data_IF_425475958259
#
_entry.id   IF_425475958259
#
_cell.length_a   1.000
_cell.length_b   1.000
_cell.length_c   1.000
_cell.angle_alpha   90.00
_cell.angle_beta   90.00
_cell.angle_gamma   90.00
#
_symmetry.space_group_name_H-M   'P 1'
#
loop_
_entity.id
_entity.type
_entity.pdbx_description
1 polymer ?
#
# COMPACT_ATOMS: atom_id res chain seq x y z
N UNK A 1 0.81 21.25 7.31
CA UNK A 1 0.55 22.21 6.07
C UNK A 1 1.13 23.28 6.69
N UNK A 2 2.12 24.05 6.42
CA UNK A 2 2.32 25.13 6.92
C UNK A 2 1.54 26.43 5.84
N UNK A 3 0.82 27.47 6.95
CA UNK A 3 0.22 29.01 6.24
C UNK A 3 0.99 29.25 4.77
N UNK A 4 2.27 29.07 4.93
CA UNK A 4 3.35 30.02 3.80
C UNK A 4 3.28 29.35 2.70
N UNK A 5 2.93 27.87 2.78
CA UNK A 5 2.93 26.61 1.26
C UNK A 5 1.93 26.07 1.23
N UNK A 6 1.10 26.25 0.23
CA UNK A 6 -0.14 25.60 -0.12
C UNK A 6 0.14 23.80 -0.27
N UNK A 7 -1.34 23.33 -0.31
CA UNK A 7 -0.79 21.63 -0.49
C UNK A 7 -0.73 21.82 -2.10
N UNK A 8 0.20 20.78 -2.35
CA UNK A 8 0.96 20.29 -3.84
C UNK A 8 2.62 20.12 -3.81
N UNK A 9 3.07 19.82 -5.09
CA UNK A 9 4.34 19.01 -5.23
C UNK A 9 5.36 20.09 -5.22
N UNK A 10 4.80 21.31 -4.45
CA UNK A 10 5.81 22.10 -4.19
C UNK A 10 6.37 21.50 -2.57
N UNK A 11 5.65 20.97 -1.58
CA UNK A 11 6.47 20.32 -0.61
C UNK A 11 7.23 18.79 -0.90
N UNK A 12 7.12 18.11 -2.33
CA UNK A 12 8.18 17.10 -2.83
C UNK A 12 8.97 17.60 -3.09
N UNK A 13 9.19 18.83 -3.58
CA UNK A 13 10.29 19.51 -4.38
C UNK A 13 11.52 19.80 -2.93
N UNK A 14 10.34 20.64 -1.71
CA UNK A 14 11.45 21.07 -1.01
C UNK A 14 11.62 20.02 0.74
N UNK A 15 10.84 19.45 0.65
CA UNK A 15 11.04 18.22 1.57
C UNK A 15 11.49 17.02 1.21
N UNK A 16 10.82 16.34 0.59
CA UNK A 16 10.57 14.89 -0.53
C UNK A 16 11.85 14.32 -0.42
N UNK A 17 12.80 13.30 0.13
CA UNK A 17 13.62 12.62 -0.19
C UNK A 17 13.30 11.14 -0.71
N UNK A 18 13.49 11.27 -2.29
CA UNK A 18 13.40 10.22 -3.05
C UNK A 18 13.95 8.62 -2.57
N UNK A 19 13.48 7.28 -1.80
CA UNK A 19 13.88 6.41 -1.71
C UNK A 19 13.49 5.40 -2.85
N UNK A 20 14.09 5.63 -3.60
CA UNK A 20 13.65 4.63 -5.04
C UNK A 20 13.88 3.11 -4.57
N UNK A 21 14.79 2.46 -4.14
CA UNK A 21 15.09 1.00 -4.08
C UNK A 21 14.11 0.77 -3.12
N UNK A 22 13.78 1.31 -1.93
CA UNK A 22 12.59 0.94 -1.10
C UNK A 22 11.28 0.93 -2.00
N UNK A 23 11.04 2.24 -3.34
CA UNK A 23 9.76 1.87 -3.72
C UNK A 23 9.39 0.68 -4.67
N UNK A 24 10.32 0.45 -5.26
CA UNK A 24 10.99 -0.07 -6.48
C UNK A 24 10.47 -2.19 -5.75
N UNK A 25 11.05 -2.09 -4.52
CA UNK A 25 11.23 -3.20 -4.18
C UNK A 25 9.54 -3.62 -3.61
N UNK A 26 8.84 -2.25 -2.92
CA UNK A 26 7.21 -2.31 -2.83
C UNK A 26 6.52 -2.87 -3.45
N UNK A 27 7.00 -2.75 -4.91
CA UNK A 27 6.07 -2.63 -6.06
C UNK A 27 6.15 -4.03 -6.15
N UNK A 28 7.48 -4.33 -6.23
CA UNK A 28 7.60 -5.91 -6.52
C UNK A 28 7.14 -6.89 -5.40
N UNK A 29 7.53 -6.19 -4.61
CA UNK A 29 7.28 -7.72 -3.39
C UNK A 29 5.45 -7.71 -3.58
N UNK A 30 4.75 -6.70 -3.39
CA UNK A 30 3.39 -6.71 -3.87
C UNK A 30 3.07 -7.71 -4.58
N UNK A 31 3.47 -7.97 -5.90
CA UNK A 31 3.13 -8.58 -7.07
C UNK A 31 4.10 -10.13 -6.99
N UNK A 32 4.61 -10.45 -5.72
CA UNK A 32 4.84 -11.55 -5.26
C UNK A 32 3.74 -12.50 -4.49
N UNK A 33 2.74 -11.57 -4.31
CA UNK A 33 1.32 -12.40 -3.52
C UNK A 33 0.45 -13.05 -4.22
N UNK A 34 0.96 -12.68 -5.69
CA UNK A 34 -0.49 -13.05 -6.73
C UNK A 34 -0.45 -14.79 -6.42
N UNK A 35 0.85 -15.08 -6.56
CA UNK A 35 1.27 -17.08 -6.43
C UNK A 35 0.35 -17.31 -5.41
N UNK A 36 0.61 -16.77 -3.96
CA UNK A 36 0.00 -17.42 -2.56
C UNK A 36 -1.27 -17.36 -2.84
N UNK A 37 -2.30 -16.59 -3.32
CA UNK A 37 -3.59 -16.40 -3.24
C UNK A 37 -3.99 -17.87 -4.34
N UNK A 38 -2.94 -17.66 -5.75
CA UNK A 38 -3.39 -18.81 -6.48
C UNK A 38 -3.41 -20.12 -5.89
N UNK A 39 -2.28 -20.75 -4.71
CA UNK A 39 -2.35 -21.58 -4.07
C UNK A 39 -3.28 -22.09 -2.67
N UNK A 40 -3.55 -20.74 -2.27
CA UNK A 40 -5.24 -20.85 -1.60
C UNK A 40 -5.90 -21.37 -2.22
N UNK A 41 -6.64 -20.71 -3.51
CA UNK A 41 -7.64 -20.64 -4.44
C UNK A 41 -7.51 -22.57 -5.04
N UNK A 42 -6.30 -22.94 -5.15
CA UNK A 42 -6.25 -24.90 -5.83
C UNK A 42 -6.82 -25.18 -4.37
N UNK A 43 -6.73 -25.11 -3.08
CA UNK A 43 -7.03 -26.12 -2.13
C UNK A 43 -8.29 -25.96 -1.59
N UNK A 44 -8.83 -25.03 -1.99
CA UNK A 44 -10.35 -24.56 -1.75
C UNK A 44 -11.34 -25.30 -1.33
N UNK A 45 -11.29 -26.83 -1.63
CA UNK A 45 -12.40 -27.68 -1.47
C UNK A 45 -12.19 -28.71 0.10
N UNK A 46 -11.05 -27.69 0.90
CA UNK A 46 -11.20 -27.86 2.36
C UNK A 46 -11.79 -26.56 3.01
N UNK A 47 -12.67 -26.55 4.11
CA UNK A 47 -13.13 -26.11 4.76
C UNK A 47 -12.25 -24.97 5.66
N UNK A 48 -11.37 -24.98 5.87
CA UNK A 48 -10.58 -24.12 6.19
C UNK A 48 -9.78 -23.14 5.33
N UNK A 49 -9.29 -23.41 3.96
CA UNK A 49 -9.22 -22.79 3.21
C UNK A 49 -10.08 -21.89 2.72
N UNK A 50 -11.30 -22.33 2.88
CA UNK A 50 -12.01 -21.21 2.29
C UNK A 50 -12.48 -19.89 3.14
N UNK A 51 -11.96 -19.88 4.57
CA UNK A 51 -11.74 -18.64 5.46
C UNK A 51 -10.03 -17.97 4.88
N UNK A 52 -8.97 -19.20 4.82
CA UNK A 52 -8.21 -18.44 4.47
C UNK A 52 -8.12 -17.23 2.97
N UNK A 53 -9.08 -18.04 2.09
CA UNK A 53 -9.07 -17.34 0.96
C UNK A 53 -9.88 -15.83 0.79
N UNK A 54 -10.57 -15.43 1.77
CA UNK A 54 -11.66 -14.28 2.31
C UNK A 54 -10.34 -13.41 2.69
N UNK A 55 -9.51 -14.32 4.01
CA UNK A 55 -8.20 -13.99 4.37
C UNK A 55 -7.86 -12.69 3.38
N UNK A 56 -7.12 -14.18 2.02
CA UNK A 56 -6.19 -13.26 1.60
C UNK A 56 -7.11 -12.42 0.22
N UNK A 57 -8.10 -12.65 -0.09
CA UNK A 57 -8.50 -11.25 -0.45
C UNK A 57 -8.33 -9.78 0.05
N UNK A 58 -8.51 -9.97 1.32
CA UNK A 58 -8.46 -8.80 2.74
C UNK A 58 -7.15 -8.43 2.12
N UNK A 59 -6.07 -9.33 2.16
CA UNK A 59 -4.69 -9.08 2.06
C UNK A 59 -4.22 -8.32 0.83
N UNK A 60 -5.08 -8.79 -0.30
CA UNK A 60 -4.75 -8.67 -1.87
C UNK A 60 -5.16 -6.87 -1.84
N UNK A 61 -6.09 -6.24 -0.81
CA UNK A 61 -6.57 -4.98 -1.02
C UNK A 61 -5.28 -4.25 0.03
N UNK A 62 -4.65 -4.90 0.50
CA UNK A 62 -4.23 -4.09 1.79
C UNK A 62 -2.72 -4.02 1.22
N UNK A 63 -2.53 -4.81 0.56
CA UNK A 63 -1.44 -4.72 0.00
C UNK A 63 -0.90 -4.12 -1.62
N UNK A 64 -2.43 -3.92 -2.30
CA UNK A 64 -2.50 -2.83 -3.21
C UNK A 64 -2.24 -1.35 -2.62
N UNK A 65 -2.78 -1.55 -1.79
CA UNK A 65 -3.19 0.00 -1.15
C UNK A 65 -1.36 0.59 -0.49
N UNK A 66 -0.87 -0.16 0.43
CA UNK A 66 -0.05 0.51 1.38
C UNK A 66 1.48 -0.46 0.88
N UNK A 67 1.42 -1.20 -0.72
CA UNK A 67 2.69 -1.34 -1.28
C UNK A 67 2.93 -0.91 -2.82
N UNK A 68 1.67 -0.67 -3.13
CA UNK A 68 1.63 -0.45 -4.48
C UNK A 68 1.48 1.27 -4.19
N UNK A 69 0.39 1.84 -3.80
CA UNK A 69 0.28 3.31 -3.98
C UNK A 69 1.18 3.76 -2.74
N UNK A 70 1.41 3.50 -2.05
CA UNK A 70 2.63 3.86 -1.10
C UNK A 70 4.05 3.62 -1.56
N UNK A 71 4.79 2.61 -2.31
CA UNK A 71 5.83 2.60 -3.16
C UNK A 71 5.71 3.56 -3.98
N UNK A 72 4.69 4.25 -4.66
CA UNK A 72 4.90 5.05 -5.90
C UNK A 72 5.21 6.75 -5.14
N UNK A 73 4.55 6.97 -4.21
CA UNK A 73 4.47 7.85 -3.06
C UNK A 73 6.03 8.05 -2.73
N UNK A 74 6.82 6.60 -2.57
CA UNK A 74 7.94 6.89 -2.30
C UNK A 74 9.32 6.98 -3.33
N UNK A 75 8.56 6.81 -4.20
CA UNK A 75 9.46 7.05 -5.83
C UNK A 75 9.53 8.69 -5.91
N UNK A 76 8.16 9.09 -5.88
CA UNK A 76 7.73 10.75 -5.72
C UNK A 76 8.59 11.14 -4.53
N UNK A 77 8.94 10.87 -3.37
CA UNK A 77 9.38 11.31 -2.33
C UNK A 77 8.26 12.34 -2.01
N UNK A 78 6.81 11.73 -1.98
CA UNK A 78 5.81 12.54 -1.28
C UNK A 78 5.51 12.82 -0.12
N UNK A 79 5.86 13.73 0.57
CA UNK A 79 5.14 13.59 2.15
C UNK A 79 3.88 13.89 2.45
N UNK A 80 3.31 13.51 3.49
CA UNK A 80 1.81 13.88 3.96
C UNK A 80 1.05 15.66 2.93
N UNK A 81 1.93 16.45 3.07
CA UNK A 81 1.04 17.59 2.72
C UNK A 81 1.38 17.85 0.97
N UNK A 82 2.11 17.10 0.55
CA UNK A 82 2.11 16.71 -0.56
C UNK A 82 0.61 15.64 -1.78
N UNK A 83 0.13 15.11 -1.05
CA UNK A 83 -1.22 14.31 -1.33
C UNK A 83 -1.94 13.94 0.37
N UNK A 84 -2.53 15.03 0.65
CA UNK A 84 -2.63 14.77 2.23
C UNK A 84 -4.37 13.74 2.21
N UNK A 85 -5.06 14.12 1.04
CA UNK A 85 -5.89 12.90 1.30
C UNK A 85 -5.84 11.39 0.69
N UNK A 86 -4.79 10.98 -0.19
CA UNK A 86 -3.95 9.81 -0.89
C UNK A 86 -3.33 9.19 0.60
N UNK A 87 -2.72 9.59 1.23
CA UNK A 87 -1.74 9.48 2.22
C UNK A 87 -2.77 9.11 3.17
N UNK A 88 -3.55 9.72 3.76
CA UNK A 88 -4.64 9.35 4.89
C UNK A 88 -5.28 8.04 4.69
N UNK A 89 -5.86 7.87 3.13
CA UNK A 89 -6.94 6.78 2.93
C UNK A 89 -5.95 5.78 2.61
N UNK A 90 -4.61 5.96 2.56
CA UNK A 90 -3.63 4.31 2.35
C UNK A 90 -3.57 4.04 3.67
N UNK A 91 -2.91 5.42 4.77
CA UNK A 91 -3.21 4.91 6.22
C UNK A 91 -4.54 4.18 6.49
N UNK A 92 -5.35 4.83 6.23
CA UNK A 92 -6.52 4.15 7.15
C UNK A 92 -6.90 2.59 6.83
N UNK A 93 -6.41 2.30 5.41
CA UNK A 93 -7.36 1.29 4.53
C UNK A 93 -6.14 0.32 5.37
N UNK A 94 -4.73 0.79 5.33
CA UNK A 94 -3.31 -0.38 5.66
C UNK A 94 -3.64 -0.55 7.24
N UNK A 95 -3.90 0.28 7.95
CA UNK A 95 -4.17 0.28 9.46
C UNK A 95 -5.29 -0.62 9.35
N UNK A 96 -6.15 -0.62 8.88
CA UNK A 96 -7.61 -1.50 9.00
C UNK A 96 -7.95 -2.45 8.26
N UNK A 97 -7.23 -3.04 6.94
CA UNK A 97 -6.76 -4.28 6.73
C UNK A 97 -5.68 -5.10 7.70
N UNK A 98 -4.49 -4.05 8.32
CA UNK A 98 -3.78 -5.51 8.94
C UNK A 98 -4.35 -5.38 10.75
N UNK A 99 -5.48 -4.24 11.12
CA UNK A 99 -6.30 -4.57 12.24
C UNK A 99 -7.39 -5.73 12.47
N UNK A 100 -8.00 -5.53 11.11
CA UNK A 100 -9.43 -6.51 10.85
C UNK A 100 -8.83 -7.97 10.23
N UNK A 101 -7.93 -8.44 9.85
CA UNK A 101 -7.22 -9.22 9.23
C UNK A 101 -6.97 -10.84 10.77
#
# INVERSE_FOLDING_TARGET
CSSVRPIGAEWTTATGEQHLIYGYASIFGGLAYIPCVYACFLERRKACYRIMLWLSFIDIIAIACVWIIFGFLLIEGAVFCSHPWLTWIVGCVGLGTWCGA
#
